data_IF_881076576855
#
_entry.id   IF_881076576855
#
_cell.length_a   1.000
_cell.length_b   1.000
_cell.length_c   1.000
_cell.angle_alpha   90.00
_cell.angle_beta   90.00
_cell.angle_gamma   90.00
#
_symmetry.space_group_name_H-M   'P 1'
#
loop_
_entity.id
_entity.type
_entity.pdbx_description
1 polymer ?
#
# COMPACT_ATOMS: atom_id res chain seq x y z
N UNK A 1 36.47 -26.40 -3.13
CA UNK A 1 35.05 -26.57 -4.02
C UNK A 1 34.06 -26.55 -3.31
N UNK A 2 33.80 -27.28 -2.11
CA UNK A 2 32.37 -27.58 -1.52
C UNK A 2 32.09 -26.34 -0.88
N UNK A 3 32.83 -25.01 -0.36
CA UNK A 3 32.06 -24.02 0.22
C UNK A 3 31.57 -23.04 -1.09
N UNK A 4 32.22 -23.19 -2.40
CA UNK A 4 31.77 -22.21 -3.52
C UNK A 4 30.23 -22.76 -4.08
N UNK A 5 29.77 -24.09 -4.04
CA UNK A 5 28.70 -25.01 -4.23
C UNK A 5 27.95 -24.40 -3.34
N UNK A 6 27.68 -24.58 -1.73
CA UNK A 6 27.36 -24.08 -0.86
C UNK A 6 26.84 -22.14 -0.92
N UNK A 7 27.91 -21.90 -1.34
CA UNK A 7 27.56 -20.33 -1.96
C UNK A 7 26.65 -20.32 -2.58
N UNK A 8 26.79 -20.78 -4.16
CA UNK A 8 26.04 -20.74 -4.75
C UNK A 8 24.67 -21.12 -5.13
N UNK A 9 24.77 -22.24 -4.36
CA UNK A 9 22.99 -22.27 -3.41
C UNK A 9 22.10 -21.39 -3.10
N UNK A 10 23.26 -20.89 -1.41
CA UNK A 10 22.85 -19.82 -0.85
C UNK A 10 22.11 -18.67 -1.82
N UNK A 11 22.70 -18.24 -3.02
CA UNK A 11 22.45 -16.89 -3.89
C UNK A 11 21.44 -17.56 -4.92
N UNK A 12 21.02 -19.14 -5.22
CA UNK A 12 19.99 -19.06 -5.91
C UNK A 12 18.75 -19.50 -5.27
N UNK A 13 19.02 -19.74 -3.77
CA UNK A 13 17.82 -19.74 -2.64
C UNK A 13 17.35 -17.89 -2.89
N UNK A 14 18.45 -17.45 -2.12
CA UNK A 14 18.34 -15.95 -2.00
C UNK A 14 17.11 -15.36 -3.39
N UNK A 15 17.51 -15.85 -4.71
CA UNK A 15 17.10 -15.31 -5.95
C UNK A 15 15.83 -15.48 -5.80
N UNK A 16 15.45 -16.79 -5.72
CA UNK A 16 14.38 -17.30 -5.44
C UNK A 16 13.40 -16.97 -4.29
N UNK A 17 13.78 -16.72 -3.48
CA UNK A 17 13.10 -15.51 -2.20
C UNK A 17 12.69 -14.51 -2.61
N UNK A 18 13.76 -13.72 -3.43
CA UNK A 18 13.60 -12.20 -3.32
C UNK A 18 12.28 -12.39 -4.90
N UNK A 19 12.53 -12.81 -6.06
CA UNK A 19 11.76 -12.75 -6.55
C UNK A 19 10.55 -13.46 -6.63
N UNK A 20 10.19 -13.81 -5.89
CA UNK A 20 9.11 -14.70 -5.08
C UNK A 20 8.06 -14.05 -4.63
N UNK A 21 8.98 -13.33 -3.34
CA UNK A 21 8.41 -13.12 -2.37
C UNK A 21 8.18 -11.47 -2.38
N UNK A 22 8.98 -10.58 -3.47
CA UNK A 22 8.67 -9.20 -3.64
C UNK A 22 7.52 -8.96 -4.75
N UNK A 23 7.12 -9.70 -5.23
CA UNK A 23 5.44 -9.28 -6.29
C UNK A 23 4.68 -10.02 -5.13
N UNK A 24 4.50 -10.40 -3.49
CA UNK A 24 3.56 -10.74 -3.16
C UNK A 24 3.24 -9.54 -1.96
N UNK A 25 5.05 -9.43 -1.92
CA UNK A 25 4.67 -7.88 -1.08
C UNK A 25 3.96 -6.47 -1.35
N UNK A 26 4.40 -6.50 -3.08
CA UNK A 26 3.60 -5.30 -4.03
C UNK A 26 2.05 -5.61 -3.39
N UNK A 27 1.32 -6.54 -3.44
CA UNK A 27 -0.26 -6.61 -3.26
C UNK A 27 -0.35 -6.18 -2.15
N UNK A 28 0.33 -6.97 -1.23
CA UNK A 28 0.15 -6.83 0.25
C UNK A 28 -0.40 -5.36 0.55
N UNK A 29 0.91 -4.61 -0.26
CA UNK A 29 1.62 -3.07 0.28
C UNK A 29 0.24 -2.75 -0.81
N UNK A 30 -0.34 -2.77 -1.42
CA UNK A 30 -1.40 -1.74 -2.35
C UNK A 30 -2.74 -2.42 -1.53
N UNK A 31 -3.11 -3.65 -1.07
CA UNK A 31 -4.14 -3.34 -0.39
C UNK A 31 -4.15 -2.71 1.22
N UNK A 32 -2.97 -2.34 1.74
CA UNK A 32 -2.90 -1.81 3.29
C UNK A 32 -2.85 -0.68 2.51
N UNK A 33 -2.68 0.17 1.08
CA UNK A 33 -2.70 1.40 0.77
C UNK A 33 -4.21 1.69 0.99
N UNK A 34 -5.07 0.62 0.06
CA UNK A 34 -6.19 1.01 -0.15
C UNK A 34 -6.96 1.52 1.07
N UNK A 35 -6.87 0.25 1.99
CA UNK A 35 -7.71 0.54 3.47
C UNK A 35 -7.41 1.87 3.92
N UNK A 36 -6.02 1.97 4.15
CA UNK A 36 -5.39 3.41 4.72
C UNK A 36 -6.25 4.55 4.09
N UNK A 37 -6.43 4.40 2.64
CA UNK A 37 -6.89 5.71 1.93
C UNK A 37 -8.39 5.62 2.23
N UNK A 38 -9.22 4.55 2.73
CA UNK A 38 -10.28 4.64 3.44
C UNK A 38 -10.70 5.27 4.44
N UNK A 39 -8.99 4.84 5.09
CA UNK A 39 -9.27 5.92 7.07
C UNK A 39 -9.09 6.94 6.50
N UNK A 40 -8.22 7.25 5.90
CA UNK A 40 -8.00 8.84 5.39
C UNK A 40 -9.09 9.94 4.64
N UNK A 41 -9.89 8.84 4.18
CA UNK A 41 -11.07 9.68 3.50
C UNK A 41 -12.40 9.78 4.54
N UNK A 42 -12.60 8.62 5.75
CA UNK A 42 -13.18 9.34 6.59
C UNK A 42 -12.58 9.61 7.55
N UNK A 43 -11.37 10.11 8.26
CA UNK A 43 -11.05 11.34 9.12
C UNK A 43 -11.38 12.56 8.54
N UNK A 44 -10.81 12.77 7.27
CA UNK A 44 -10.66 14.24 6.73
C UNK A 44 -11.79 14.44 5.75
N UNK A 45 -12.99 13.37 5.54
CA UNK A 45 -14.29 13.92 4.69
C UNK A 45 -14.63 14.92 4.91
N UNK A 46 -14.34 15.35 6.51
CA UNK A 46 -15.59 17.12 6.78
C UNK A 46 -15.05 17.78 5.91
N UNK A 47 -13.33 17.73 5.88
CA UNK A 47 -12.35 19.13 5.39
C UNK A 47 -12.86 19.36 3.88
N UNK A 48 -13.27 18.43 2.96
CA UNK A 48 -13.79 17.88 1.33
C UNK A 48 -15.36 18.50 1.91
N UNK A 49 -16.31 18.50 2.77
CA UNK A 49 -17.74 19.06 2.66
C UNK A 49 -18.42 17.52 2.75
N UNK A 50 -17.94 15.90 2.71
CA UNK A 50 -18.56 15.22 3.43
C UNK A 50 -19.13 14.78 4.99
N UNK A 51 -20.83 14.78 5.23
CA UNK A 51 -20.53 15.29 6.39
C UNK A 51 -20.38 13.43 6.95
N UNK A 52 -19.42 13.80 7.87
CA UNK A 52 -18.87 11.86 8.87
C UNK A 52 -19.69 12.36 9.92
N UNK A 53 -20.80 11.19 10.60
CA UNK A 53 -21.50 11.20 11.56
C UNK A 53 -20.37 10.75 12.82
N UNK A 54 -19.23 10.39 13.05
CA UNK A 54 -18.27 10.05 13.74
C UNK A 54 -17.31 10.64 13.79
N UNK A 55 -17.03 12.14 13.81
CA UNK A 55 -16.11 13.25 13.27
C UNK A 55 -15.66 13.58 14.84
N UNK A 56 -16.55 13.20 15.33
CA UNK A 56 -16.56 13.74 17.49
C UNK A 56 -15.31 12.76 18.00
N UNK A 57 -15.88 11.93 17.25
CA UNK A 57 -15.00 10.46 17.96
C UNK A 57 -13.55 10.59 17.47
N UNK A 58 -13.03 10.68 16.40
CA UNK A 58 -11.98 10.58 15.37
C UNK A 58 -11.07 11.71 15.38
N UNK A 59 -11.22 12.80 16.65
CA UNK A 59 -10.35 13.72 16.88
C UNK A 59 -9.45 13.52 17.11
N UNK A 60 -9.22 12.50 18.26
CA UNK A 60 -8.09 12.00 18.66
C UNK A 60 -7.06 11.55 17.72
N UNK A 61 -7.47 10.63 16.87
CA UNK A 61 -6.68 9.90 15.60
C UNK A 61 -5.94 11.21 15.09
N UNK A 62 -6.60 12.38 14.74
CA UNK A 62 -6.14 13.21 13.78
C UNK A 62 -4.83 13.56 13.90
N UNK A 63 -4.42 13.69 14.61
CA UNK A 63 -2.95 13.92 14.82
C UNK A 63 -1.79 13.00 14.72
N UNK A 64 -2.27 11.33 15.51
CA UNK A 64 -1.61 10.34 14.84
C UNK A 64 -1.21 10.12 13.78
N UNK A 65 -2.21 10.87 12.71
CA UNK A 65 -2.58 10.52 10.96
C UNK A 65 -1.52 11.47 10.35
N UNK A 66 -1.51 12.93 11.05
CA UNK A 66 -0.98 14.15 10.61
C UNK A 66 0.29 13.67 9.85
N UNK A 67 1.29 12.95 9.69
CA UNK A 67 2.36 12.56 9.05
C UNK A 67 2.54 11.66 7.83
N UNK A 68 1.41 10.79 7.92
CA UNK A 68 0.72 10.38 6.32
C UNK A 68 -0.27 11.40 6.10
N UNK A 69 -0.72 12.25 6.12
CA UNK A 69 -1.41 13.11 5.06
C UNK A 69 -0.34 13.67 3.91
N UNK A 70 0.43 13.88 3.89
CA UNK A 70 1.10 14.15 2.66
C UNK A 70 1.76 13.19 2.25
N UNK A 71 1.62 11.78 2.52
CA UNK A 71 2.07 10.60 1.45
C UNK A 71 0.86 10.11 0.91
N UNK A 72 -0.49 10.52 1.62
CA UNK A 72 -1.57 9.76 1.15
C UNK A 72 -2.28 10.70 0.08
N UNK A 73 -2.16 12.66 0.61
CA UNK A 73 -2.19 13.42 -0.82
C UNK A 73 -1.66 13.08 -1.95
N UNK A 74 -0.23 12.36 -2.12
CA UNK A 74 0.17 12.11 -3.30
C UNK A 74 -0.09 11.07 -4.06
N UNK A 75 -0.25 10.09 -3.14
CA UNK A 75 -1.10 8.82 -3.78
C UNK A 75 -2.25 8.89 -4.36
N UNK A 76 -2.96 9.80 -3.93
CA UNK A 76 -4.68 10.31 -4.53
C UNK A 76 -5.00 10.98 -5.30
N UNK A 77 -3.82 11.83 -5.47
CA UNK A 77 -3.35 12.80 -6.95
C UNK A 77 -2.50 11.94 -8.01
N UNK A 78 -1.87 10.81 -7.70
CA UNK A 78 -1.29 9.71 -9.18
C UNK A 78 -2.34 9.03 -9.29
N UNK A 79 -3.30 9.19 -8.67
CA UNK A 79 -4.48 7.79 -8.83
C UNK A 79 -4.72 7.80 -10.18
N UNK A 80 -5.18 7.04 -11.09
CA UNK A 80 -5.34 7.07 -12.46
C UNK A 80 -7.22 6.76 -12.41
N UNK A 81 -7.73 5.64 -13.55
CA UNK A 81 -9.28 5.06 -13.11
C UNK A 81 -9.70 3.78 -12.71
N UNK A 82 -10.08 4.05 -11.93
CA UNK A 82 -10.31 2.44 -10.53
C UNK A 82 -10.13 1.55 -11.27
N UNK A 83 -10.69 1.12 -12.84
CA UNK A 83 -10.73 -0.28 -13.38
C UNK A 83 -9.50 -0.85 -13.67
N UNK A 84 -8.40 0.39 -13.95
CA UNK A 84 -6.86 0.10 -14.26
C UNK A 84 -6.16 -0.21 -13.12
N UNK A 85 -6.53 0.43 -12.27
CA UNK A 85 -6.05 0.26 -11.01
C UNK A 85 -6.34 -1.29 -10.30
N UNK A 86 -7.45 -1.46 -10.27
CA UNK A 86 -7.48 -2.78 -9.67
C UNK A 86 -7.43 -4.33 -11.45
N UNK A 87 -7.35 -3.57 -11.98
CA UNK A 87 -7.29 -4.66 -13.08
C UNK A 87 -5.24 -5.11 -13.41
N UNK A 88 -4.66 -3.99 -12.75
CA UNK A 88 -3.43 -4.13 -12.09
C UNK A 88 -3.17 -4.87 -10.88
N UNK A 89 -4.14 -4.97 -9.91
CA UNK A 89 -3.88 -5.80 -9.06
C UNK A 89 -4.16 -6.93 -8.92
N UNK A 90 -5.07 -7.08 -9.90
CA UNK A 90 -5.12 -9.08 -10.52
C UNK A 90 -4.27 -9.66 -11.44
N UNK A 91 -3.50 -8.95 -11.96
CA UNK A 91 -2.47 -9.20 -13.23
C UNK A 91 -3.28 -9.60 -14.80
N UNK A 92 -4.50 -8.75 -14.13
CA UNK A 92 -5.08 -8.67 -15.95
C UNK A 92 -4.57 -7.70 -17.33
N UNK A 93 -3.43 -7.54 -16.68
CA UNK A 93 -2.95 -6.42 -18.16
C UNK A 93 -1.38 -7.35 -18.29
N UNK A 94 -1.98 -8.45 -19.21
CA UNK A 94 -1.34 -9.40 -20.07
C UNK A 94 -1.53 -8.77 -21.61
#
# INVERSE_FOLDING_TARGET
>A
MKNTLKKWWRLFALFHQGAFLDRRMAVVRKEAFDINDNLMLLLFGDFIGIPNPMSYYMLELLPLMADELVPWERRIQNRKFILAEKAAQYDFDT
#
